data_IF_787444024596
#
_entry.id   IF_787444024596
#
_cell.length_a   1.000
_cell.length_b   1.000
_cell.length_c   1.000
_cell.angle_alpha   90.00
_cell.angle_beta   90.00
_cell.angle_gamma   90.00
#
_symmetry.space_group_name_H-M   'P 1'
#
loop_
_entity.id
_entity.type
_entity.pdbx_description
1 polymer ?
#
# COMPACT_ATOMS: atom_id res chain seq x y z
N UNK A 1 -27.80 21.84 -23.33
CA UNK A 1 -26.39 21.69 -22.29
C UNK A 1 -27.26 20.42 -21.14
N UNK A 2 -28.91 20.58 -20.92
CA UNK A 2 -29.06 19.76 -19.88
C UNK A 2 -28.94 18.22 -20.31
N UNK A 3 -29.01 17.63 -21.71
CA UNK A 3 -28.91 16.17 -21.45
C UNK A 3 -27.38 15.50 -21.62
N UNK A 4 -26.27 16.27 -21.80
CA UNK A 4 -25.06 15.84 -21.85
C UNK A 4 -24.87 15.34 -19.95
N UNK A 5 -25.19 16.33 -19.12
CA UNK A 5 -24.93 16.40 -17.42
C UNK A 5 -25.72 14.53 -17.25
N UNK A 6 -26.73 14.65 -17.80
CA UNK A 6 -27.84 13.54 -17.02
C UNK A 6 -27.06 12.37 -17.55
N UNK A 7 -26.27 11.96 -18.46
CA UNK A 7 -25.91 10.56 -19.07
C UNK A 7 -24.28 10.56 -18.15
N UNK A 8 -23.65 11.54 -18.12
CA UNK A 8 -22.52 11.39 -16.79
C UNK A 8 -22.91 11.53 -15.59
N UNK A 9 -23.98 11.66 -15.20
CA UNK A 9 -24.05 11.35 -13.82
C UNK A 9 -24.80 9.71 -13.63
N UNK A 10 -25.70 9.45 -15.15
CA UNK A 10 -26.16 8.06 -14.93
C UNK A 10 -24.99 7.20 -15.02
N UNK A 11 -24.23 7.07 -15.36
CA UNK A 11 -22.74 6.26 -15.98
C UNK A 11 -22.50 5.78 -14.86
N UNK A 12 -21.82 7.15 -14.15
CA UNK A 12 -21.05 7.15 -13.00
C UNK A 12 -22.05 6.61 -11.65
N UNK A 13 -23.12 6.49 -11.79
CA UNK A 13 -23.79 6.13 -10.61
C UNK A 13 -23.96 4.19 -11.07
N UNK A 14 -24.24 3.84 -12.03
CA UNK A 14 -24.34 2.76 -12.24
C UNK A 14 -22.77 1.74 -11.96
N UNK A 15 -21.82 2.84 -12.02
CA UNK A 15 -19.92 2.28 -11.75
C UNK A 15 -19.94 1.90 -10.44
N UNK A 16 -20.36 2.89 -9.66
CA UNK A 16 -20.35 2.86 -8.10
C UNK A 16 -21.47 1.87 -7.51
N UNK A 17 -22.34 1.44 -8.09
CA UNK A 17 -23.09 0.47 -7.83
C UNK A 17 -22.59 -1.11 -8.02
N UNK A 18 -21.77 -0.85 -9.22
CA UNK A 18 -20.99 -2.26 -9.26
C UNK A 18 -19.73 -2.31 -8.39
N UNK A 19 -19.30 -1.45 -8.48
CA UNK A 19 -18.14 -1.08 -7.41
C UNK A 19 -18.46 -1.78 -6.46
N UNK A 20 -19.20 -1.40 -5.51
CA UNK A 20 -19.89 -1.67 -4.10
C UNK A 20 -20.71 -3.43 -4.25
N UNK A 21 -21.33 -3.97 -5.49
CA UNK A 21 -21.80 -4.98 -5.14
C UNK A 21 -20.40 -5.96 -5.46
N UNK A 22 -19.52 -5.44 -6.38
CA UNK A 22 -18.09 -6.60 -6.04
C UNK A 22 -17.29 -6.39 -4.58
N UNK A 23 -17.39 -5.22 -4.10
CA UNK A 23 -16.36 -5.19 -2.80
C UNK A 23 -17.57 -5.42 -1.80
N UNK A 24 -18.72 -5.94 -1.88
CA UNK A 24 -19.16 -6.42 -0.95
C UNK A 24 -19.07 -8.56 -1.05
N UNK A 25 -18.78 -8.66 -2.48
CA UNK A 25 -18.69 -10.20 -2.86
C UNK A 25 -17.24 -10.33 -2.09
N UNK A 26 -16.34 -9.32 -2.68
CA UNK A 26 -15.11 -10.03 -2.37
C UNK A 26 -14.88 -9.53 -0.39
N UNK A 27 -15.87 -8.55 -0.23
CA UNK A 27 -15.93 -8.72 1.46
C UNK A 27 -16.41 -10.06 2.35
N UNK A 28 -17.36 -10.51 0.99
CA UNK A 28 -17.98 -11.94 2.07
C UNK A 28 -16.70 -13.02 1.29
N UNK A 29 -15.69 -13.09 0.58
CA UNK A 29 -14.73 -13.59 0.07
C UNK A 29 -13.43 -13.70 1.32
N UNK A 30 -13.36 -12.32 1.65
CA UNK A 30 -12.57 -12.15 2.47
C UNK A 30 -12.49 -12.68 4.09
N UNK A 31 -14.28 -12.83 4.69
CA UNK A 31 -14.72 -13.38 5.47
C UNK A 31 -14.65 -15.08 5.29
N UNK A 32 -14.59 -15.55 4.64
CA UNK A 32 -14.01 -16.94 4.28
C UNK A 32 -12.68 -17.40 4.50
N UNK A 33 -11.76 -16.37 3.53
CA UNK A 33 -10.51 -16.38 3.96
C UNK A 33 -10.00 -16.39 5.25
N UNK A 34 -10.72 -15.08 6.12
CA UNK A 34 -10.25 -14.89 7.39
C UNK A 34 -9.69 -15.23 8.07
N UNK A 35 -9.78 -17.25 8.36
CA UNK A 35 -9.39 -17.79 9.19
C UNK A 35 -8.47 -18.05 8.85
N UNK A 36 -7.67 -18.27 7.69
CA UNK A 36 -6.15 -18.56 7.00
C UNK A 36 -5.00 -17.52 7.10
N UNK A 37 -5.26 -16.24 7.21
CA UNK A 37 -4.74 -15.44 7.39
C UNK A 37 -4.58 -15.21 8.97
N UNK A 38 -4.93 -15.38 10.16
CA UNK A 38 -4.57 -15.10 11.32
C UNK A 38 -3.61 -15.87 12.33
N UNK A 39 -3.12 -16.75 11.25
CA UNK A 39 -1.85 -17.23 11.69
C UNK A 39 -0.49 -16.48 10.92
N UNK A 40 0.44 -16.20 11.70
CA UNK A 40 1.83 -15.80 11.07
C UNK A 40 2.38 -16.48 10.40
N UNK A 41 2.88 -15.88 9.25
CA UNK A 41 3.33 -16.90 8.35
C UNK A 41 4.72 -17.35 8.85
N UNK A 42 5.37 -18.67 8.94
CA UNK A 42 6.35 -18.80 9.09
C UNK A 42 7.39 -17.81 7.94
N UNK A 43 8.64 -17.48 8.48
CA UNK A 43 9.59 -17.02 7.66
C UNK A 43 9.82 -18.13 6.83
N UNK A 44 9.65 -18.23 5.20
CA UNK A 44 10.62 -19.03 4.59
C UNK A 44 11.93 -19.63 4.66
N UNK A 45 12.29 -20.78 4.95
CA UNK A 45 13.77 -21.40 5.11
C UNK A 45 15.32 -19.94 4.10
N UNK A 46 15.64 -19.34 4.92
CA UNK A 46 16.69 -18.51 4.30
C UNK A 46 16.77 -19.28 2.97
N UNK A 47 16.64 -19.08 1.39
CA UNK A 47 16.94 -19.63 0.21
C UNK A 47 18.82 -19.03 0.30
N UNK A 48 19.62 -19.16 -0.06
CA UNK A 48 21.28 -19.26 -0.48
C UNK A 48 21.31 -17.65 -0.82
N UNK A 49 22.06 -16.96 -0.28
CA UNK A 49 21.95 -15.20 -0.46
C UNK A 49 22.32 -15.21 -2.12
N UNK A 50 21.51 -15.40 -2.90
CA UNK A 50 21.82 -14.52 -4.35
C UNK A 50 21.39 -12.90 -4.43
N UNK A 51 22.63 -12.44 -4.14
CA UNK A 51 22.61 -11.11 -3.51
C UNK A 51 22.49 -10.26 -5.54
N UNK A 52 22.00 -11.04 -6.15
CA UNK A 52 21.41 -10.50 -7.55
C UNK A 52 19.70 -10.42 -7.86
N UNK A 53 19.59 -11.16 -6.63
CA UNK A 53 17.71 -11.32 -6.52
C UNK A 53 17.21 -9.90 -6.34
N UNK A 54 15.82 -9.74 -6.94
CA UNK A 54 15.33 -8.74 -6.60
C UNK A 54 14.68 -8.91 -5.27
N UNK A 55 14.27 -7.12 -4.95
CA UNK A 55 14.37 -6.78 -3.50
C UNK A 55 13.15 -7.53 -2.90
N UNK A 56 13.46 -7.61 -1.72
CA UNK A 56 12.42 -8.48 -1.04
C UNK A 56 10.76 -7.41 -0.64
N UNK A 57 9.50 -7.81 -0.74
CA UNK A 57 8.24 -7.27 -1.18
C UNK A 57 7.79 -7.61 0.21
N UNK A 58 6.96 -6.47 1.07
CA UNK A 58 6.56 -6.44 2.13
C UNK A 58 4.81 -5.99 2.12
N UNK A 59 3.83 -6.94 2.10
CA UNK A 59 2.04 -6.03 2.10
C UNK A 59 2.05 -6.06 2.97
N UNK A 60 1.03 -4.84 3.24
CA UNK A 60 0.43 -4.56 4.82
C UNK A 60 -0.91 -4.12 4.45
N UNK A 61 -1.59 -5.05 4.68
CA UNK A 61 -3.45 -4.83 4.84
C UNK A 61 -3.81 -3.77 5.29
N UNK A 62 -5.19 -3.72 5.07
CA UNK A 62 -6.33 -2.38 5.81
C UNK A 62 -6.64 -2.47 7.03
N UNK A 63 -7.62 -1.72 8.10
CA UNK A 63 -7.97 -1.77 9.07
C UNK A 63 -8.80 -3.20 9.66
N UNK A 64 -9.17 -3.64 8.97
CA UNK A 64 -10.59 -4.66 9.30
C UNK A 64 -9.70 -6.06 8.59
N UNK A 65 -8.82 -6.06 8.07
CA UNK A 65 -8.47 -6.83 6.88
C UNK A 65 -7.46 -7.76 7.84
N UNK A 66 -7.06 -8.81 7.07
CA UNK A 66 -5.24 -9.33 7.35
C UNK A 66 -4.70 -9.99 6.06
N UNK A 67 -3.83 -10.43 6.20
CA UNK A 67 -2.55 -10.83 5.43
C UNK A 67 -3.36 -11.70 4.19
N UNK A 68 -4.08 -12.39 4.54
CA UNK A 68 -5.58 -13.34 3.47
C UNK A 68 -6.06 -12.28 2.05
N UNK A 69 -5.96 -10.91 2.61
CA UNK A 69 -6.26 -10.53 1.34
C UNK A 69 -5.53 -10.40 0.14
N UNK A 70 -4.13 -10.32 0.83
CA UNK A 70 -3.00 -10.32 -0.51
C UNK A 70 -2.78 -12.06 -1.09
N UNK A 71 -3.66 -12.59 -0.42
CA UNK A 71 -3.50 -14.44 -1.31
C UNK A 71 -3.07 -14.16 -3.00
N UNK A 72 -4.15 -13.81 -3.68
CA UNK A 72 -4.02 -13.30 -4.84
C UNK A 72 -3.13 -12.21 -5.69
N UNK A 73 -2.71 -11.47 -4.98
CA UNK A 73 -1.42 -10.48 -5.23
C UNK A 73 0.12 -11.08 -4.94
N UNK A 74 -0.13 -11.89 -3.71
CA UNK A 74 1.11 -12.61 -3.66
C UNK A 74 1.99 -13.66 -4.18
N UNK A 75 0.83 -14.44 -5.10
CA UNK A 75 0.33 -15.38 -6.26
C UNK A 75 1.42 -15.28 -6.82
N UNK A 76 0.63 -13.88 -7.57
CA UNK A 76 1.42 -12.97 -8.62
C UNK A 76 2.66 -12.55 -8.80
N UNK A 77 3.05 -11.97 -7.69
CA UNK A 77 4.46 -11.83 -7.42
C UNK A 77 5.51 -12.80 -8.12
N UNK A 78 5.56 -13.90 -7.23
CA UNK A 78 5.88 -15.07 -6.88
C UNK A 78 5.86 -15.53 -8.19
N UNK A 79 4.98 -15.46 -8.91
CA UNK A 79 5.24 -16.25 -10.34
C UNK A 79 5.84 -15.54 -11.30
N UNK A 80 5.81 -13.78 -10.85
CA UNK A 80 7.05 -12.98 -11.73
C UNK A 80 7.75 -12.70 -11.64
N UNK A 81 8.83 -14.22 -10.67
CA UNK A 81 9.85 -14.02 -10.33
C UNK A 81 10.41 -13.54 -8.92
N UNK A 82 9.21 -12.45 -8.06
CA UNK A 82 9.48 -11.85 -6.93
C UNK A 82 9.69 -13.25 -5.84
N UNK A 83 11.14 -13.59 -5.70
CA UNK A 83 12.13 -14.53 -4.63
C UNK A 83 10.97 -14.37 -3.12
N UNK A 84 11.03 -13.09 -2.66
CA UNK A 84 10.88 -12.78 -1.28
C UNK A 84 9.74 -11.87 -1.09
N UNK A 85 8.20 -12.52 -0.58
CA UNK A 85 7.16 -11.79 -0.93
C UNK A 85 6.46 -12.30 0.61
N UNK A 86 6.50 -11.62 1.74
CA UNK A 86 5.95 -11.88 3.16
C UNK A 86 4.74 -10.60 3.24
N UNK A 87 3.61 -11.37 3.74
CA UNK A 87 2.72 -10.33 4.02
C UNK A 87 2.02 -10.43 6.08
N UNK A 88 2.48 -9.16 5.99
CA UNK A 88 2.38 -8.57 7.59
C UNK A 88 1.04 -8.48 8.33
N UNK A 89 0.84 -9.34 9.62
CA UNK A 89 -0.14 -9.36 10.04
C UNK A 89 0.25 -8.72 11.34
N UNK A 90 -0.45 -7.40 11.64
CA UNK A 90 -0.25 -5.95 12.67
C UNK A 90 -1.63 -5.90 13.46
N UNK A 91 -1.86 -5.97 14.36
CA UNK A 91 -3.39 -5.84 15.05
C UNK A 91 -3.99 -4.55 15.06
N UNK A 92 -4.83 -4.10 14.62
CA UNK A 92 -5.39 -2.93 14.20
C UNK A 92 -6.15 -2.46 15.80
N UNK A 93 -6.17 -3.40 15.89
CA UNK A 93 -6.94 -3.37 17.64
C UNK A 93 -6.50 -2.73 19.16
N UNK A 94 -5.15 -3.00 18.66
CA UNK A 94 -3.82 -2.89 19.76
C UNK A 94 -3.22 -1.58 19.83
N UNK A 95 -2.73 -1.70 18.73
CA UNK A 95 -1.49 -0.43 18.20
C UNK A 95 -2.86 1.05 17.98
N UNK A 96 -1.58 1.55 17.83
CA UNK A 96 -2.14 3.01 17.34
C UNK A 96 -0.46 2.73 16.15
N UNK A 97 -1.14 3.68 15.03
CA UNK A 97 -0.49 3.81 13.72
C UNK A 97 0.87 4.12 13.67
N UNK A 98 1.77 4.89 14.90
CA UNK A 98 2.75 5.03 14.93
C UNK A 98 3.86 3.60 15.70
N UNK A 99 3.09 3.10 16.68
CA UNK A 99 3.30 1.99 16.94
C UNK A 99 3.33 0.68 16.01
N UNK A 100 2.27 0.42 15.27
CA UNK A 100 2.40 0.03 14.26
C UNK A 100 3.56 0.10 13.41
N UNK A 101 3.83 1.21 13.26
CA UNK A 101 5.30 1.73 12.33
C UNK A 101 6.31 1.70 12.66
N UNK A 102 6.50 1.44 13.98
CA UNK A 102 7.48 1.42 14.36
C UNK A 102 7.60 -0.11 14.09
N UNK A 103 7.05 -1.55 14.60
CA UNK A 103 6.71 -2.50 14.93
C UNK A 103 7.31 -3.12 13.09
N UNK A 104 6.87 -2.29 11.87
CA UNK A 104 7.69 -2.65 10.39
C UNK A 104 8.64 -2.17 10.78
N UNK A 105 9.13 -1.24 11.30
CA UNK A 105 10.57 -0.71 10.91
C UNK A 105 11.33 -1.98 11.80
N UNK A 106 10.99 -2.57 12.43
CA UNK A 106 11.72 -3.68 13.26
C UNK A 106 11.55 -4.75 12.51
N UNK A 107 10.52 -5.51 11.67
CA UNK A 107 10.04 -6.29 10.55
C UNK A 107 11.34 -6.11 9.49
N UNK A 108 11.48 -4.44 8.99
CA UNK A 108 12.24 -4.06 8.07
C UNK A 108 13.71 -4.73 7.74
N UNK A 109 13.84 -4.44 9.54
CA UNK A 109 15.84 -4.75 9.63
C UNK A 109 15.92 -6.35 9.72
N UNK A 110 14.69 -7.01 9.97
CA UNK A 110 14.81 -8.68 10.52
C UNK A 110 15.14 -8.80 9.11
N UNK A 111 13.74 -9.01 8.24
CA UNK A 111 13.94 -9.02 6.57
C UNK A 111 15.11 -8.71 5.69
N UNK A 112 15.93 -7.79 6.06
CA UNK A 112 17.27 -7.15 5.61
C UNK A 112 18.33 -7.70 5.86
N UNK A 113 18.54 -8.34 7.19
CA UNK A 113 19.51 -9.02 7.86
C UNK A 113 18.88 -10.72 7.53
N UNK A 114 18.39 -11.40 7.20
CA UNK A 114 17.93 -12.60 6.94
C UNK A 114 17.63 -12.85 5.33
N UNK A 115 17.98 -11.86 5.11
CA UNK A 115 17.73 -12.00 2.94
C UNK A 115 19.05 -11.44 2.56
N UNK A 116 20.09 -10.80 3.15
CA UNK A 116 20.87 -9.95 2.75
C UNK A 116 21.09 -8.73 2.23
N UNK A 117 19.65 -8.31 1.68
CA UNK A 117 19.80 -6.96 1.43
C UNK A 117 19.63 -5.91 2.19
N UNK A 118 19.83 -4.86 1.86
CA UNK A 118 20.08 -3.35 2.14
C UNK A 118 18.67 -2.41 2.20
N UNK A 119 17.59 -3.32 1.43
CA UNK A 119 16.08 -2.47 1.14
C UNK A 119 15.24 -3.27 0.60
N UNK A 120 14.04 -2.81 0.85
CA UNK A 120 12.93 -3.62 0.75
C UNK A 120 11.95 -3.00 -0.02
N UNK A 121 11.17 -3.89 -1.25
CA UNK A 121 9.87 -2.53 -1.40
C UNK A 121 8.58 -2.86 -0.69
N UNK A 122 7.97 -2.15 -0.53
CA UNK A 122 6.66 -1.98 0.17
C UNK A 122 5.25 -1.95 -0.47
N UNK A 123 3.93 -3.09 -0.50
CA UNK A 123 2.97 -2.64 -1.05
C UNK A 123 1.88 -2.58 0.22
N UNK A 124 1.61 -1.38 0.21
CA UNK A 124 0.16 -0.92 1.68
C UNK A 124 -0.97 -0.81 1.51
N UNK A 125 -2.34 -1.95 1.51
CA UNK A 125 -3.42 -1.37 1.43
C UNK A 125 -4.01 -0.21 2.43
N UNK A 126 -4.65 0.51 2.06
CA UNK A 126 -5.79 1.18 3.19
C UNK A 126 -4.65 2.02 3.93
N UNK A 127 -5.28 1.05 5.24
CA UNK A 127 -4.02 2.07 6.50
C UNK A 127 -2.56 1.59 6.78
N UNK A 128 -2.38 0.03 6.24
CA UNK A 128 -1.40 -0.28 5.68
C UNK A 128 -0.41 0.59 4.68
N UNK A 129 -0.77 1.27 4.08
CA UNK A 129 0.32 2.67 2.77
C UNK A 129 0.17 3.46 3.95
N UNK A 130 -0.33 4.03 5.06
CA UNK A 130 -0.35 4.95 5.91
C UNK A 130 0.37 4.80 6.94
N UNK A 131 0.48 3.43 7.63
CA UNK A 131 1.42 3.44 8.60
C UNK A 131 2.95 3.12 8.05
N UNK A 132 2.65 2.45 6.52
CA UNK A 132 4.39 2.14 5.60
C UNK A 132 4.95 3.98 5.83
N UNK A 133 4.05 4.76 4.73
CA UNK A 133 4.71 5.91 4.73
C UNK A 133 4.63 7.03 5.79
N UNK A 134 4.30 6.79 7.45
CA UNK A 134 4.47 6.68 8.71
C UNK A 134 6.23 6.27 8.77
N UNK A 135 6.37 5.30 8.37
CA UNK A 135 7.78 4.66 8.67
C UNK A 135 8.89 4.93 7.57
N UNK A 136 8.48 5.26 6.79
CA UNK A 136 8.81 6.28 5.56
C UNK A 136 9.48 7.63 5.53
N UNK A 137 8.64 8.57 6.21
CA UNK A 137 8.89 10.11 6.68
C UNK A 137 9.03 10.18 7.56
N UNK A 138 8.79 9.20 8.90
CA UNK A 138 9.17 9.58 10.10
C UNK A 138 10.10 9.47 11.38
N UNK A 139 9.84 7.93 10.76
CA UNK A 139 11.24 6.91 11.26
C UNK A 139 12.32 6.37 10.92
N UNK A 140 12.85 7.50 9.60
CA UNK A 140 14.09 7.27 8.74
C UNK A 140 13.82 5.80 8.07
N UNK A 141 12.56 5.24 7.64
CA UNK A 141 12.44 4.04 7.09
C UNK A 141 13.17 4.07 5.58
N UNK A 142 13.06 5.45 4.83
CA UNK A 142 13.73 6.01 3.77
C UNK A 142 15.07 5.51 3.16
N UNK A 143 15.77 5.31 4.18
CA UNK A 143 17.26 4.39 3.62
C UNK A 143 17.11 2.84 3.62
N UNK A 144 15.65 2.07 4.36
CA UNK A 144 15.01 0.89 4.05
C UNK A 144 14.17 0.48 2.83
N UNK A 145 13.22 1.44 2.42
CA UNK A 145 12.44 1.30 1.89
C UNK A 145 12.63 1.82 0.20
N UNK A 146 12.87 1.40 -0.88
CA UNK A 146 12.79 1.31 -2.15
C UNK A 146 11.78 2.34 -2.66
N UNK A 147 10.82 1.40 -2.71
CA UNK A 147 9.54 1.73 -2.82
C UNK A 147 8.65 1.41 -2.35
N UNK A 148 7.64 1.83 -2.54
CA UNK A 148 6.29 1.78 -1.34
C UNK A 148 5.16 2.07 -2.25
N UNK A 149 4.16 1.44 -2.48
CA UNK A 149 3.12 1.44 -3.73
C UNK A 149 1.79 1.20 -2.52
N UNK A 150 1.05 2.38 -2.83
CA UNK A 150 -0.24 2.29 -1.92
C UNK A 150 -1.39 2.22 -2.46
N UNK A 151 -2.43 1.52 -2.06
CA UNK A 151 -3.56 1.22 -2.75
C UNK A 151 -5.27 1.72 -1.72
N UNK A 152 -5.34 2.71 -2.45
CA UNK A 152 -6.71 3.12 -1.73
C UNK A 152 -6.10 3.89 -0.08
N UNK A 153 -5.32 4.51 -0.05
CA UNK A 153 -4.56 4.82 1.38
C UNK A 153 -5.06 6.55 1.40
N UNK A 154 -5.53 6.42 2.53
CA UNK A 154 -5.82 7.64 2.60
C UNK A 154 -5.16 9.39 3.11
N UNK A 155 -4.04 9.28 2.31
CA UNK A 155 -2.54 10.50 2.54
C UNK A 155 -2.56 11.39 3.10
N UNK A 156 -4.07 11.79 2.84
CA UNK A 156 -4.45 13.51 3.15
C UNK A 156 -5.57 13.30 4.50
N UNK A 157 -6.14 12.25 4.88
CA UNK A 157 -7.07 11.35 5.89
C UNK A 157 -8.18 11.53 4.88
N UNK A 158 -9.32 10.60 5.52
CA UNK A 158 -10.95 10.66 4.58
C UNK A 158 -11.70 10.74 6.16
N UNK A 159 -12.96 11.36 4.72
CA UNK A 159 -14.13 11.91 6.15
C UNK A 159 -15.03 10.84 6.52
N UNK A 160 -14.48 9.43 5.98
CA UNK A 160 -15.52 8.18 6.42
C UNK A 160 -15.22 8.22 7.96
N UNK A 161 -13.55 8.23 8.34
CA UNK A 161 -13.15 8.24 9.58
C UNK A 161 -13.92 8.43 10.76
N UNK A 162 -14.86 9.48 10.32
CA UNK A 162 -14.97 10.53 12.03
C UNK A 162 -16.94 9.07 12.06
N UNK A 163 -17.34 8.97 11.19
CA UNK A 163 -18.73 7.47 11.34
C UNK A 163 -17.96 6.38 11.95
N UNK A 164 -16.70 5.99 11.95
CA UNK A 164 -16.24 4.58 12.86
C UNK A 164 -15.41 5.07 13.94
N UNK A 165 -15.64 6.59 14.08
CA UNK A 165 -14.45 6.85 15.35
C UNK A 165 -14.26 6.58 16.75
N UNK A 166 -14.77 5.50 17.03
CA UNK A 166 -14.57 4.86 18.43
C UNK A 166 -13.32 4.18 18.54
N UNK A 167 -12.49 3.79 17.45
CA UNK A 167 -11.71 3.40 17.56
C UNK A 167 -10.30 4.38 17.14
N UNK A 168 -9.36 3.99 18.02
CA UNK A 168 -8.08 4.92 17.84
C UNK A 168 -7.68 5.29 16.65
N UNK A 169 -6.99 4.29 15.87
CA UNK A 169 -6.96 4.15 14.60
C UNK A 169 -7.59 4.67 13.62
N UNK A 170 -8.67 4.39 13.36
CA UNK A 170 -9.60 5.26 12.71
C UNK A 170 -9.51 6.82 12.99
N UNK A 171 -9.30 7.48 14.20
CA UNK A 171 -9.50 8.73 14.60
C UNK A 171 -7.72 9.26 13.81
N UNK A 172 -6.63 8.56 13.98
CA UNK A 172 -5.51 9.14 13.49
C UNK A 172 -5.69 9.21 11.60
N UNK A 173 -6.44 8.24 10.88
CA UNK A 173 -7.23 8.75 9.50
C UNK A 173 -8.18 9.67 9.31
N UNK A 174 -8.71 10.37 10.24
CA UNK A 174 -9.48 11.80 10.13
C UNK A 174 -7.83 13.08 9.30
N UNK A 175 -8.88 14.14 8.45
CA UNK A 175 -7.85 14.87 7.77
C UNK A 175 -7.10 15.90 8.75
N UNK A 176 -7.66 15.70 9.88
CA UNK A 176 -6.81 16.63 11.03
C UNK A 176 -6.28 16.13 12.29
N UNK A 177 -6.04 15.12 11.91
CA UNK A 177 -5.33 14.46 12.93
C UNK A 177 -3.87 14.33 13.22
N UNK A 178 -3.26 14.57 13.82
CA UNK A 178 -2.11 14.44 14.24
C UNK A 178 -1.07 13.56 13.24
N UNK A 179 -1.49 12.80 13.14
CA UNK A 179 -0.32 11.84 11.80
C UNK A 179 -0.44 12.12 10.89
N UNK A 180 -2.07 12.86 10.58
CA UNK A 180 -1.37 13.41 8.86
C UNK A 180 -1.00 14.62 8.74
N UNK A 181 -1.21 15.25 9.95
CA UNK A 181 -0.67 16.68 10.26
C UNK A 181 1.04 16.21 10.13
N UNK A 182 1.48 15.36 10.61
CA UNK A 182 3.13 15.17 11.02
C UNK A 182 3.16 14.66 9.44
N UNK A 183 2.58 14.11 8.36
CA UNK A 183 2.96 13.36 7.18
C UNK A 183 2.68 14.53 6.43
N UNK A 184 1.96 15.81 6.67
CA UNK A 184 2.71 16.87 5.78
C UNK A 184 3.42 18.05 5.90
N UNK A 185 4.29 17.76 6.99
CA UNK A 185 5.94 18.22 7.34
C UNK A 185 6.85 17.99 6.64
N UNK A 186 8.14 18.80 6.24
CA UNK A 186 8.70 18.58 5.12
C UNK A 186 9.56 16.63 5.01
N UNK A 187 9.84 16.42 4.26
CA UNK A 187 10.62 15.36 4.64
C UNK A 187 11.84 15.87 2.85
N UNK A 188 12.32 16.50 2.64
CA UNK A 188 13.54 17.09 2.01
C UNK A 188 14.36 15.67 1.56
N UNK A 189 14.85 14.83 2.60
CA UNK A 189 15.60 13.59 2.64
C UNK A 189 15.17 12.72 2.29
N UNK A 190 13.85 12.07 2.05
CA UNK A 190 13.45 11.28 1.55
C UNK A 190 13.64 10.73 0.37
N UNK A 191 14.28 9.67 0.16
CA UNK A 191 14.57 9.25 -1.27
C UNK A 191 13.66 7.94 -2.27
N UNK A 192 12.51 7.53 -1.23
CA UNK A 192 12.08 6.49 -1.38
C UNK A 192 10.83 6.97 -2.52
N UNK A 193 10.70 6.07 -3.35
CA UNK A 193 10.00 6.20 -4.71
C UNK A 193 8.32 5.77 -4.11
N UNK A 194 6.96 6.73 -4.15
CA UNK A 194 6.08 6.26 -4.24
C UNK A 194 5.01 5.90 -5.39
N UNK A 195 4.28 5.21 -5.42
CA UNK A 195 3.09 4.85 -6.48
C UNK A 195 2.04 5.27 -5.80
N UNK A 196 1.04 5.43 -5.45
CA UNK A 196 -0.21 5.76 -5.19
C UNK A 196 -1.44 5.47 -6.44
N UNK A 197 -2.14 4.02 -5.94
CA UNK A 197 -3.39 3.20 -6.82
C UNK A 197 -4.20 3.82 -5.94
N UNK A 198 -5.24 4.64 -6.49
CA UNK A 198 -6.51 5.52 -6.11
C UNK A 198 -7.80 5.47 -7.20
N UNK A 199 -8.62 5.00 -7.13
CA UNK A 199 -9.77 4.94 -7.43
C UNK A 199 -10.88 5.86 -7.26
N UNK A 200 -11.39 6.75 -8.53
CA UNK A 200 -12.61 7.70 -8.35
C UNK A 200 -13.86 6.96 -7.79
N UNK A 201 -14.33 6.17 -7.39
CA UNK A 201 -15.17 5.24 -7.23
C UNK A 201 -14.72 4.38 -5.69
N UNK A 202 -13.70 4.93 -5.13
CA UNK A 202 -14.03 4.10 -3.65
C UNK A 202 -14.23 4.87 -2.84
N UNK A 203 -15.41 4.17 -1.96
CA UNK A 203 -16.30 4.72 -0.85
C UNK A 203 -15.89 4.92 0.47
N UNK A 204 -14.75 4.51 0.53
CA UNK A 204 -13.77 5.04 1.77
C UNK A 204 -13.01 5.86 1.57
N UNK A 205 -12.67 6.28 0.77
CA UNK A 205 -11.95 7.49 0.29
C UNK A 205 -12.93 8.64 0.11
N UNK A 206 -12.91 9.52 0.87
CA UNK A 206 -13.98 10.60 0.71
C UNK A 206 -13.06 12.02 0.82
N UNK A 207 -13.12 12.94 0.23
CA UNK A 207 -13.07 12.68 -1.26
C UNK A 207 -12.34 11.52 -1.49
N UNK A 208 -12.44 10.97 -3.06
CA UNK A 208 -12.17 9.66 -3.51
C UNK A 208 -10.11 10.43 -3.65
N UNK A 209 -10.03 11.52 -4.02
CA UNK A 209 -8.41 12.45 -4.20
C UNK A 209 -7.58 12.28 -2.84
N UNK A 210 -8.54 11.92 -1.45
CA UNK A 210 -7.17 12.23 -0.54
C UNK A 210 -6.58 10.72 -0.33
N UNK A 211 -7.01 9.87 -1.81
CA UNK A 211 -5.84 8.32 -2.06
C UNK A 211 -4.75 9.08 -2.80
N UNK A 212 -4.58 10.09 -3.37
CA UNK A 212 -3.55 10.60 -3.88
C UNK A 212 -2.53 11.15 -3.00
N UNK A 213 -1.29 11.13 -3.24
CA UNK A 213 0.12 11.96 -2.92
C UNK A 213 0.03 12.91 -3.28
N UNK A 214 -0.17 14.33 -2.63
CA UNK A 214 0.16 15.76 -3.14
C UNK A 214 1.02 16.11 -1.58
N UNK A 215 2.64 16.08 -1.98
CA UNK A 215 3.42 16.70 -0.90
C UNK A 215 4.73 16.93 -1.91
N UNK A 216 6.02 18.46 -1.57
CA UNK A 216 6.81 19.10 -2.46
C UNK A 216 7.83 18.07 -2.28
N UNK A 217 7.99 17.39 -1.10
CA UNK A 217 9.50 16.58 -0.60
C UNK A 217 9.42 15.45 -1.57
N UNK A 218 8.25 14.96 -1.55
CA UNK A 218 8.49 12.94 -2.28
C UNK A 218 8.90 12.84 -3.75
N UNK A 219 9.14 11.48 -3.92
CA UNK A 219 9.28 11.08 -5.59
C UNK A 219 8.09 10.24 -5.29
N UNK A 220 7.04 11.03 -6.19
CA UNK A 220 5.72 9.76 -6.24
C UNK A 220 4.85 10.39 -7.83
N UNK A 221 4.29 8.90 -7.64
CA UNK A 221 3.65 8.97 -8.97
C UNK A 221 2.07 8.34 -8.74
N UNK A 222 1.13 9.19 -9.15
CA UNK A 222 -0.40 9.03 -8.49
C UNK A 222 -1.06 8.29 -10.02
N UNK A 223 -1.72 6.74 -10.13
CA UNK A 223 -2.39 5.46 -11.04
C UNK A 223 -3.58 6.02 -10.60
N UNK A 224 -4.53 6.67 -11.58
CA UNK A 224 -5.85 6.39 -11.24
C UNK A 224 -6.30 4.71 -12.30
N UNK A 225 -7.26 4.29 -11.37
CA UNK A 225 -8.01 2.75 -11.47
C UNK A 225 -9.83 3.71 -11.42
N UNK A 226 -9.79 3.75 -12.40
CA UNK A 226 -11.46 3.85 -13.11
C UNK A 226 -11.82 2.40 -12.64
N UNK A 227 -13.68 2.66 -11.67
CA UNK A 227 -14.53 1.82 -11.33
C UNK A 227 -14.36 0.91 -10.75
N UNK A 228 -12.82 0.47 -9.84
CA UNK A 228 -12.62 -0.15 -8.94
C UNK A 228 -13.10 0.01 -7.69
N UNK A 229 -13.73 -0.76 -7.08
CA UNK A 229 -14.23 -0.30 -5.65
C UNK A 229 -12.66 -0.75 -4.22
N UNK A 230 -12.64 -0.13 -3.43
CA UNK A 230 -11.88 -0.16 -1.97
C UNK A 230 -11.45 -1.11 -1.72
N UNK A 231 -11.73 -2.45 -1.72
CA UNK A 231 -11.73 -3.64 -0.90
C UNK A 231 -11.26 -4.37 -2.48
N UNK A 232 -11.60 -3.63 -3.30
CA UNK A 232 -11.17 -4.82 -4.85
C UNK A 232 -9.62 -4.76 -5.18
N UNK A 233 -9.51 -2.99 -4.66
CA UNK A 233 -7.56 -2.68 -5.24
C UNK A 233 -6.75 -3.82 -5.26
N UNK A 234 -6.96 -4.68 -4.05
CA UNK A 234 -5.39 -5.37 -3.68
C UNK A 234 -5.56 -6.84 -4.60
N UNK A 235 -6.98 -7.30 -5.15
CA UNK A 235 -7.68 -8.41 -5.94
C UNK A 235 -7.66 -8.09 -7.59
N UNK A 236 -7.44 -6.82 -7.58
CA UNK A 236 -7.81 -6.32 -8.80
C UNK A 236 -6.59 -6.61 -9.81
N UNK A 237 -7.08 -7.52 -11.29
CA UNK A 237 -5.56 -7.74 -12.08
C UNK A 237 -5.05 -6.89 -12.79
N UNK A 238 -5.29 -5.54 -12.75
CA UNK A 238 -4.79 -4.33 -13.66
C UNK A 238 -4.09 -3.82 -12.48
N UNK A 239 -4.58 -3.48 -11.26
CA UNK A 239 -3.80 -3.19 -10.24
C UNK A 239 -2.59 -4.09 -10.28
N UNK A 240 -2.69 -5.16 -10.11
CA UNK A 240 -1.49 -6.41 -9.41
C UNK A 240 -0.77 -6.28 -10.63
N UNK A 241 -1.04 -6.05 -12.03
CA UNK A 241 0.03 -5.00 -13.28
C UNK A 241 0.39 -4.44 -13.17
N UNK A 242 -0.06 -3.19 -12.90
CA UNK A 242 1.22 -1.85 -12.47
C UNK A 242 1.39 -1.96 -11.22
N UNK A 243 1.27 -3.06 -10.26
CA UNK A 243 2.00 -3.14 -8.86
C UNK A 243 4.00 -3.64 -10.12
N UNK A 244 3.59 -4.51 -9.83
CA UNK A 244 4.97 -5.33 -10.80
C UNK A 244 5.47 -4.20 -11.65
N UNK A 245 5.16 -3.11 -12.29
CA UNK A 245 5.75 -2.47 -13.40
C UNK A 245 6.46 -1.29 -12.36
N UNK A 246 5.31 -1.00 -11.22
CA UNK A 246 6.34 -0.20 -10.58
C UNK A 246 7.28 -0.66 -10.12
N UNK A 247 7.35 -1.77 -9.41
CA UNK A 247 8.39 -2.47 -8.64
C UNK A 247 9.65 -2.53 -9.75
N UNK A 248 9.41 -2.71 -10.48
CA UNK A 248 10.41 -3.28 -11.74
C UNK A 248 10.92 -2.40 -12.54
N UNK A 249 10.08 -1.21 -12.68
CA UNK A 249 10.60 -0.22 -13.22
C UNK A 249 11.56 1.19 -11.78
N UNK A 250 11.48 0.78 -10.71
CA UNK A 250 11.94 0.71 -9.70
C UNK A 250 13.56 0.22 -9.49
N UNK A 251 13.51 -0.97 -10.08
CA UNK A 251 14.86 -2.01 -10.04
C UNK A 251 15.76 -1.62 -11.34
N UNK A 252 15.02 -1.22 -12.48
CA UNK A 252 15.99 -0.72 -13.37
C UNK A 252 16.82 0.78 -13.33
N UNK A 253 16.21 1.84 -12.69
CA UNK A 253 16.65 2.80 -12.54
C UNK A 253 17.81 2.56 -11.76
N UNK A 254 18.01 1.52 -10.95
CA UNK A 254 19.11 1.30 -9.58
C UNK A 254 19.92 0.47 -10.96
N UNK A 255 19.82 -0.09 -11.70
CA UNK A 255 20.75 -0.67 -12.68
C UNK A 255 21.31 0.36 -12.99
N UNK A 256 20.87 1.12 -14.21
CA UNK A 256 21.58 2.53 -14.53
C UNK A 256 22.69 3.12 -13.91
N UNK A 257 22.33 3.22 -12.68
CA UNK A 257 22.95 4.21 -11.92
C UNK A 257 23.97 3.63 -11.07
N UNK A 258 24.15 2.35 -10.85
CA UNK A 258 25.21 1.37 -11.01
C UNK A 258 26.11 1.11 -12.21
N UNK A 259 25.54 0.83 -12.93
CA UNK A 259 26.67 0.98 -14.41
C UNK A 259 27.14 1.85 -14.65
N UNK A 260 26.84 3.24 -13.80
CA UNK A 260 27.91 4.26 -14.41
C UNK A 260 28.96 4.83 -13.40
N UNK A 261 29.49 3.87 -12.59
CA UNK A 261 30.46 3.97 -11.66
C UNK A 261 31.70 3.01 -11.82
N UNK A 262 31.49 2.17 -12.69
CA UNK A 262 32.05 0.96 -13.36
C UNK A 262 33.46 1.67 -14.58
N UNK A 263 33.25 2.43 -14.96
CA UNK A 263 34.44 2.77 -16.40
C UNK A 263 34.88 4.17 -15.51
N UNK A 264 35.60 4.12 -14.41
CA UNK A 264 37.32 4.79 -14.27
C UNK A 264 37.80 4.48 -13.75
#
# INVERSE_FOLDING_TARGET
VGLVFSQDRQSNQGSRVRALALDLAILAGHLLLYPTGLRQERPPATPPPDLQGQRPVLLLHGFIDNRSVFVLLRRSLLRHGRQHVEALNYSPLTCDLRTAAALLARHVEDVCARTGHSRVDIVGHSLGGLIARYYVQRLGGDVRVHSLVTLGTPHSGTRVAPLLSAHPLVRQMCPDSEVITELRQPAPECRTRFVSFWSDVDQLMIPAEVARIDHPDLIFRNIRVSGVGHLALPVHSAVATGIREALDAANAAQADTSGAFSVA
#
